data_IF_548633584145
#
_entry.id   IF_548633584145
#
_cell.length_a   1.000
_cell.length_b   1.000
_cell.length_c   1.000
_cell.angle_alpha   90.00
_cell.angle_beta   90.00
_cell.angle_gamma   90.00
#
_symmetry.space_group_name_H-M   'P 1'
#
loop_
_entity.id
_entity.type
_entity.pdbx_description
1 polymer ?
#
# COMPACT_ATOMS: atom_id res chain seq x y z
N UNK A 1 25.88 -66.57 -47.75
CA UNK A 1 25.27 -65.39 -47.83
C UNK A 1 24.26 -65.56 -47.48
N UNK A 2 23.22 -65.43 -46.49
CA UNK A 2 22.16 -65.57 -46.13
C UNK A 2 21.15 -64.68 -45.32
N UNK A 3 20.75 -63.44 -45.56
CA UNK A 3 20.03 -62.44 -44.23
C UNK A 3 19.02 -63.05 -43.56
N UNK A 4 18.87 -63.13 -42.39
CA UNK A 4 17.93 -62.45 -41.24
C UNK A 4 18.35 -62.13 -40.03
N UNK A 5 18.10 -60.42 -40.11
CA UNK A 5 17.64 -59.87 -39.07
C UNK A 5 16.09 -59.07 -38.60
N UNK A 6 15.80 -59.11 -37.54
CA UNK A 6 14.48 -58.76 -37.08
C UNK A 6 13.96 -57.54 -37.34
N UNK A 7 13.00 -57.43 -37.86
CA UNK A 7 12.09 -56.55 -37.19
C UNK A 7 12.40 -55.73 -36.03
N UNK A 8 12.16 -54.17 -36.33
CA UNK A 8 11.42 -53.91 -34.91
C UNK A 8 10.77 -52.15 -35.96
N UNK A 9 9.14 -51.89 -35.09
CA UNK A 9 8.17 -50.99 -35.10
C UNK A 9 8.56 -49.79 -34.68
N UNK A 10 8.13 -48.69 -35.07
CA UNK A 10 7.88 -47.34 -34.62
C UNK A 10 7.87 -46.61 -33.04
N UNK A 11 8.45 -45.61 -33.20
CA UNK A 11 7.48 -44.42 -32.42
C UNK A 11 8.22 -43.00 -32.60
N UNK A 12 7.59 -42.29 -33.62
CA UNK A 12 8.22 -40.39 -33.62
C UNK A 12 7.29 -39.81 -32.89
N UNK A 13 8.40 -39.46 -32.26
CA UNK A 13 8.05 -38.29 -30.79
C UNK A 13 8.62 -36.77 -31.34
N UNK A 14 7.36 -36.43 -31.76
CA UNK A 14 7.89 -34.96 -32.84
C UNK A 14 7.77 -33.81 -30.86
N UNK A 15 8.96 -33.56 -30.43
CA UNK A 15 8.66 -32.88 -29.16
C UNK A 15 8.26 -30.93 -30.10
N UNK A 16 7.21 -30.71 -29.58
CA UNK A 16 6.80 -29.57 -29.78
C UNK A 16 7.40 -27.95 -28.57
N UNK A 17 8.34 -27.23 -29.25
CA UNK A 17 8.53 -26.15 -28.49
C UNK A 17 7.42 -25.39 -28.22
N UNK A 18 7.81 -25.34 -26.49
CA UNK A 18 6.76 -25.01 -25.46
C UNK A 18 6.67 -23.34 -25.80
N UNK A 19 5.77 -22.32 -26.21
CA UNK A 19 5.64 -21.15 -26.78
C UNK A 19 5.20 -20.56 -25.14
N UNK A 20 6.22 -20.49 -23.96
CA UNK A 20 6.11 -19.48 -22.58
C UNK A 20 5.86 -18.37 -23.24
N UNK A 21 4.72 -17.77 -23.68
CA UNK A 21 4.33 -16.21 -23.43
C UNK A 21 5.09 -15.81 -22.35
N UNK A 22 5.69 -14.14 -23.02
CA UNK A 22 6.20 -13.56 -21.51
C UNK A 22 5.39 -13.04 -21.03
N UNK A 23 5.24 -13.57 -19.41
CA UNK A 23 4.44 -13.32 -18.75
C UNK A 23 4.78 -11.58 -18.39
N UNK A 24 3.71 -10.75 -18.70
CA UNK A 24 3.34 -9.22 -18.49
C UNK A 24 3.77 -9.14 -16.32
N UNK A 25 4.24 -9.05 -15.93
CA UNK A 25 4.06 -7.98 -14.94
C UNK A 25 3.17 -7.17 -14.69
N UNK A 26 2.08 -7.08 -14.33
CA UNK A 26 1.38 -6.17 -13.78
C UNK A 26 1.91 -5.71 -12.89
N UNK A 27 2.28 -4.10 -12.72
CA UNK A 27 2.47 -3.82 -11.54
C UNK A 27 1.51 -4.29 -10.68
N UNK A 28 1.62 -4.46 -9.48
CA UNK A 28 0.58 -4.84 -8.34
C UNK A 28 0.29 -3.60 -7.83
N UNK A 29 -0.69 -3.56 -7.21
CA UNK A 29 -1.00 -2.13 -6.39
C UNK A 29 -0.25 -1.92 -5.26
N UNK A 30 0.29 -0.45 -5.06
CA UNK A 30 1.21 0.00 -4.26
C UNK A 30 0.12 -0.03 -2.68
N UNK A 31 0.78 0.04 -1.82
CA UNK A 31 0.17 0.50 -0.63
C UNK A 31 0.50 1.30 0.49
N UNK A 32 0.01 2.13 0.91
CA UNK A 32 0.27 3.64 1.84
C UNK A 32 -0.53 3.91 2.77
N UNK A 33 0.50 3.44 3.88
CA UNK A 33 0.24 3.64 5.38
C UNK A 33 0.55 5.66 5.49
N UNK A 34 -0.69 6.16 5.85
CA UNK A 34 -0.63 7.33 5.20
C UNK A 34 -0.88 7.95 6.75
N UNK A 35 -0.08 9.28 7.14
CA UNK A 35 -0.47 9.92 8.22
C UNK A 35 -1.96 10.70 8.19
N UNK A 36 -2.88 11.36 9.29
CA UNK A 36 -3.65 11.88 9.27
C UNK A 36 -3.20 13.01 8.18
N UNK A 37 -4.54 14.21 7.86
CA UNK A 37 -3.97 15.80 6.62
C UNK A 37 -2.77 15.59 5.80
N UNK A 38 -2.00 13.82 5.21
CA UNK A 38 -1.47 14.40 4.10
C UNK A 38 -1.91 14.30 2.89
N UNK A 39 -3.49 14.33 2.28
CA UNK A 39 -3.91 14.51 1.60
C UNK A 39 -4.83 12.99 0.54
N UNK A 40 -5.09 12.49 1.67
CA UNK A 40 -5.30 10.99 1.07
C UNK A 40 -6.76 10.75 0.45
N UNK A 41 -7.91 11.95 1.00
CA UNK A 41 -8.81 11.75 0.11
C UNK A 41 -9.04 13.15 -0.97
N UNK A 42 -8.11 13.78 -0.73
CA UNK A 42 -7.70 14.52 -2.24
C UNK A 42 -7.39 13.72 -3.19
N UNK A 43 -6.27 12.47 -2.90
CA UNK A 43 -6.04 12.11 -4.07
C UNK A 43 -6.82 10.56 -4.67
N UNK A 44 -7.61 10.41 -3.53
CA UNK A 44 -8.65 9.98 -4.05
C UNK A 44 -9.82 10.38 -4.67
N UNK A 45 -10.38 11.87 -5.11
CA UNK A 45 -11.17 12.54 -5.67
C UNK A 45 -10.54 12.97 -6.90
N UNK A 46 -9.27 13.47 -6.64
CA UNK A 46 -8.78 13.46 -8.46
C UNK A 46 -8.08 12.63 -9.19
N UNK A 47 -8.01 11.40 -8.57
CA UNK A 47 -7.41 10.59 -9.91
C UNK A 47 -6.58 10.81 -9.99
N UNK A 48 -5.35 10.03 -9.44
CA UNK A 48 -3.90 10.60 -9.71
C UNK A 48 -3.43 9.70 -10.48
N UNK A 49 -3.48 10.43 -12.31
CA UNK A 49 -3.11 9.83 -13.96
C UNK A 49 -3.91 8.98 -14.07
N UNK A 50 -5.32 8.54 -13.66
CA UNK A 50 -6.21 7.80 -14.35
C UNK A 50 -6.09 6.50 -13.80
N UNK A 51 -4.93 6.24 -12.27
CA UNK A 51 -4.76 5.08 -11.71
C UNK A 51 -5.99 5.05 -10.16
N UNK A 52 -6.86 3.73 -10.44
CA UNK A 52 -7.60 3.15 -9.35
C UNK A 52 -6.85 4.08 -7.76
N UNK A 53 -7.54 4.61 -7.13
CA UNK A 53 -7.15 4.93 -5.52
C UNK A 53 -8.68 4.68 -4.59
N UNK A 54 -7.94 3.88 -3.89
CA UNK A 54 -8.97 3.38 -2.65
C UNK A 54 -8.35 3.72 -1.03
N UNK A 55 -9.54 4.66 -0.87
CA UNK A 55 -9.40 5.09 0.50
C UNK A 55 -10.09 4.44 1.62
N UNK A 56 -8.92 3.39 2.44
CA UNK A 56 -9.36 2.40 3.30
C UNK A 56 -9.01 2.97 5.10
N UNK A 57 -9.84 4.09 5.25
CA UNK A 57 -10.01 4.60 6.69
C UNK A 57 -10.34 3.21 7.74
N UNK A 58 -9.62 3.01 8.35
CA UNK A 58 -10.17 2.29 9.78
C UNK A 58 -11.20 2.59 10.11
N UNK A 59 -11.46 3.80 10.26
CA UNK A 59 -12.64 3.75 11.33
C UNK A 59 -14.07 3.56 10.62
N UNK A 60 -14.15 2.92 9.53
CA UNK A 60 -14.77 2.10 8.88
C UNK A 60 -15.05 0.78 9.08
N UNK A 61 -14.57 -0.02 9.37
CA UNK A 61 -14.37 -1.25 10.32
C UNK A 61 -14.23 -1.54 11.79
N UNK A 62 -15.55 -2.46 12.05
CA UNK A 62 -15.32 -2.70 13.36
C UNK A 62 -13.72 -3.09 14.42
N UNK A 63 -14.34 -2.48 15.66
CA UNK A 63 -12.81 -2.94 16.38
C UNK A 63 -12.82 -4.07 17.14
N UNK A 64 -13.40 -4.84 16.17
CA UNK A 64 -13.20 -6.66 16.94
C UNK A 64 -11.58 -7.04 15.74
N UNK A 65 -11.72 -8.32 15.87
CA UNK A 65 -10.79 -9.25 14.99
C UNK A 65 -11.16 -9.88 13.99
N UNK A 66 -12.44 -10.02 13.85
CA UNK A 66 -13.59 -9.95 12.69
C UNK A 66 -13.48 -8.45 11.92
N UNK A 67 -13.51 -7.49 12.09
CA UNK A 67 -13.35 -6.29 11.24
C UNK A 67 -12.19 -5.78 11.35
N UNK A 68 -11.12 -6.03 11.92
CA UNK A 68 -9.53 -6.04 11.39
C UNK A 68 -9.71 -7.54 10.15
N UNK A 69 -10.18 -8.37 10.21
CA UNK A 69 -9.52 -9.51 9.42
C UNK A 69 -10.31 -8.36 7.71
N UNK A 70 -11.34 -8.46 7.91
CA UNK A 70 -12.42 -7.70 7.01
C UNK A 70 -11.45 -6.44 6.28
N UNK A 71 -10.77 -5.55 7.12
CA UNK A 71 -9.96 -4.19 6.65
C UNK A 71 -8.95 -4.88 5.73
N UNK A 72 -7.99 -5.96 6.09
CA UNK A 72 -7.02 -6.53 5.99
C UNK A 72 -7.21 -7.27 4.74
N UNK A 73 -8.00 -7.69 4.27
CA UNK A 73 -9.31 -8.60 3.05
C UNK A 73 -8.66 -7.62 2.35
N UNK A 74 -9.90 -6.49 2.64
CA UNK A 74 -10.07 -5.45 1.68
C UNK A 74 -8.85 -4.88 1.02
N UNK A 75 -7.86 -4.69 1.91
CA UNK A 75 -6.04 -4.03 1.87
C UNK A 75 -5.89 -5.04 0.21
N UNK A 76 -5.76 -6.17 0.64
CA UNK A 76 -5.41 -7.80 -0.22
C UNK A 76 -6.47 -7.40 -1.51
N UNK A 77 -7.36 -7.52 -1.64
CA UNK A 77 -8.23 -6.98 -2.90
C UNK A 77 -7.78 -5.83 -3.61
N UNK A 78 -7.84 -5.16 -2.72
CA UNK A 78 -7.53 -3.92 -3.37
C UNK A 78 -6.11 -3.65 -4.58
N UNK A 79 -4.75 -4.19 -3.52
CA UNK A 79 -3.63 -3.82 -3.60
C UNK A 79 -3.44 -5.06 -4.61
N UNK A 80 -4.02 -6.24 -4.72
CA UNK A 80 -3.89 -7.06 -6.40
C UNK A 80 -4.21 -5.93 -7.71
N UNK A 81 -4.95 -5.21 -7.51
CA UNK A 81 -5.30 -4.42 -8.76
C UNK A 81 -4.74 -3.77 -9.68
N UNK A 82 -4.09 -3.87 -10.68
CA UNK A 82 -2.91 -3.22 -10.91
C UNK A 82 -2.73 -2.20 -11.27
N UNK A 83 -1.88 -1.48 -10.78
CA UNK A 83 -1.41 0.20 -10.62
C UNK A 83 -2.33 0.58 -10.00
N UNK A 84 -3.06 0.17 -8.95
CA UNK A 84 -3.56 0.79 -8.13
C UNK A 84 -3.51 1.26 -6.39
N UNK A 85 -3.43 2.46 -6.13
CA UNK A 85 -2.75 3.26 -4.82
C UNK A 85 -4.41 2.58 -3.69
N UNK A 86 -3.92 1.82 -2.74
CA UNK A 86 -4.47 1.78 -1.26
C UNK A 86 -4.08 2.79 -0.33
N UNK A 87 -4.40 3.05 -0.07
CA UNK A 87 -4.64 4.24 0.86
C UNK A 87 -4.79 3.69 2.49
N UNK A 88 -4.24 3.52 3.64
CA UNK A 88 -4.24 2.86 4.72
C UNK A 88 -4.18 3.73 5.89
N UNK A 89 -4.46 3.28 6.98
CA UNK A 89 -4.46 4.68 7.99
C UNK A 89 -3.31 3.70 8.89
N UNK A 90 -2.56 4.36 9.81
CA UNK A 90 -0.93 4.48 9.98
C UNK A 90 -0.89 3.55 11.53
N UNK A 91 -2.36 2.87 11.94
CA UNK A 91 -2.23 2.57 13.33
C UNK A 91 -1.14 1.25 13.39
N UNK A 92 -0.35 1.04 14.46
CA UNK A 92 0.47 0.12 14.68
C UNK A 92 -0.30 -1.31 14.12
N UNK A 93 -1.34 -1.74 15.12
CA UNK A 93 -2.14 -2.85 14.70
C UNK A 93 -2.10 -3.30 13.52
N UNK A 94 -2.96 -2.39 12.46
CA UNK A 94 -2.85 -2.45 11.26
C UNK A 94 -1.35 -3.22 10.24
N UNK A 95 -0.37 -1.92 10.80
CA UNK A 95 0.85 -2.61 10.08
C UNK A 95 1.45 -3.92 10.88
N UNK A 96 1.59 -4.26 11.52
CA UNK A 96 1.76 -5.01 12.18
C UNK A 96 1.33 -6.58 11.41
N UNK A 97 -0.29 -6.84 11.11
CA UNK A 97 -1.13 -7.34 10.11
C UNK A 97 -0.63 -7.78 9.08
N UNK A 98 -0.52 -6.39 8.08
CA UNK A 98 0.16 -6.40 7.30
C UNK A 98 1.57 -6.75 6.65
N UNK A 99 2.34 -6.75 7.71
CA UNK A 99 3.71 -7.21 7.59
C UNK A 99 3.64 -8.68 8.12
N UNK A 100 3.03 -9.06 8.78
CA UNK A 100 3.06 -10.98 9.38
C UNK A 100 2.15 -11.69 8.06
N UNK A 101 1.41 -10.89 7.44
CA UNK A 101 0.93 -11.11 5.61
C UNK A 101 1.65 -10.97 4.80
N UNK A 102 2.82 -10.30 5.12
CA UNK A 102 4.07 -9.80 3.94
C UNK A 102 3.53 -8.82 2.91
N UNK A 103 2.61 -8.34 3.14
CA UNK A 103 1.93 -6.93 2.39
C UNK A 103 3.09 -6.23 2.92
N UNK A 104 3.75 -6.18 1.53
CA UNK A 104 4.84 -4.52 1.11
C UNK A 104 3.66 -3.17 1.14
N UNK A 105 4.36 -2.20 2.21
CA UNK A 105 3.93 -0.83 2.09
C UNK A 105 4.79 0.27 2.26
N UNK A 106 4.50 1.51 2.31
CA UNK A 106 4.71 2.96 2.46
C UNK A 106 4.74 3.23 3.34
N UNK A 107 5.43 3.53 4.67
CA UNK A 107 4.75 4.49 5.51
C UNK A 107 4.88 6.03 4.83
N UNK A 108 3.58 7.07 5.23
CA UNK A 108 3.77 8.37 4.63
C UNK A 108 3.21 9.22 5.66
N UNK A 109 4.43 9.84 6.23
CA UNK A 109 4.44 10.90 7.47
C UNK A 109 4.78 12.09 7.14
N UNK A 110 4.30 13.24 8.20
CA UNK A 110 5.14 14.56 8.25
C UNK A 110 6.96 13.84 9.24
N UNK A 111 7.15 15.32 8.56
CA UNK A 111 8.72 15.09 9.70
C UNK A 111 8.08 16.16 10.65
N UNK A 112 9.13 15.73 12.27
CA UNK A 112 8.37 15.68 13.15
C UNK A 112 8.18 16.99 13.79
N UNK A 113 9.07 18.02 13.13
CA UNK A 113 9.12 19.34 13.33
C UNK A 113 7.47 19.98 12.88
N UNK A 114 6.54 19.48 11.97
CA UNK A 114 5.64 20.13 11.08
C UNK A 114 4.33 20.10 12.24
N UNK A 115 4.28 20.08 13.73
CA UNK A 115 3.16 19.98 14.46
C UNK A 115 2.19 20.97 13.85
N UNK A 116 2.45 22.18 14.05
CA UNK A 116 1.93 23.28 13.65
C UNK A 116 1.02 23.28 12.13
N UNK A 117 1.64 22.87 11.75
CA UNK A 117 1.24 23.17 10.06
C UNK A 117 0.34 22.01 9.99
N UNK A 118 0.33 20.39 10.54
CA UNK A 118 -0.33 19.92 10.45
C UNK A 118 -1.94 19.98 11.09
N UNK A 119 -1.66 20.39 12.29
CA UNK A 119 -2.88 21.09 13.28
C UNK A 119 -3.63 22.25 12.18
N UNK A 120 -3.12 22.85 11.43
CA UNK A 120 -3.17 23.94 10.91
C UNK A 120 -4.43 23.28 9.50
N UNK A 121 -3.63 22.30 9.01
CA UNK A 121 -4.58 21.56 7.94
C UNK A 121 -5.46 21.09 8.74
N UNK A 122 -5.77 20.26 9.31
CA UNK A 122 -6.92 19.52 10.30
C UNK A 122 -8.04 20.66 10.88
N UNK A 123 -7.38 21.64 11.52
CA UNK A 123 -8.25 22.92 11.74
C UNK A 123 -9.14 23.42 10.46
N UNK A 124 -8.25 23.58 9.12
CA UNK A 124 -8.58 24.18 7.47
C UNK A 124 -10.26 23.21 7.63
N UNK A 125 -9.64 22.03 7.46
CA UNK A 125 -10.54 20.38 7.23
C UNK A 125 -12.01 20.34 8.02
N UNK A 126 -12.04 20.68 9.09
CA UNK A 126 -12.47 20.07 10.44
C UNK A 126 -13.01 20.63 11.75
N UNK A 127 -11.55 22.30 11.91
CA UNK A 127 -12.13 23.07 13.10
C UNK A 127 -10.94 22.82 13.98
N UNK A 128 -10.73 23.13 15.12
CA UNK A 128 -10.08 23.04 16.21
C UNK A 128 -10.75 22.35 17.21
N UNK A 129 -12.55 22.44 17.03
CA UNK A 129 -13.23 21.54 17.83
C UNK A 129 -13.28 20.15 18.05
N UNK A 130 -12.40 20.07 16.61
CA UNK A 130 -12.80 18.30 15.95
C UNK A 130 -11.96 17.38 16.90
N UNK A 131 -12.36 16.14 16.89
CA UNK A 131 -11.66 14.84 17.81
C UNK A 131 -10.10 14.47 17.32
N UNK A 132 -10.16 14.72 15.96
CA UNK A 132 -8.98 13.87 15.89
C UNK A 132 -7.78 15.47 15.84
N UNK A 133 -8.14 16.82 15.77
CA UNK A 133 -7.61 17.89 15.61
C UNK A 133 -6.81 17.94 17.30
N UNK A 134 -7.88 17.29 18.05
CA UNK A 134 -7.57 17.27 19.29
C UNK A 134 -6.69 16.32 19.61
N UNK A 135 -6.91 15.19 18.99
CA UNK A 135 -6.53 13.93 19.66
C UNK A 135 -4.43 14.33 18.96
N UNK A 136 -4.55 14.88 17.31
CA UNK A 136 -2.82 15.02 17.23
C UNK A 136 -2.82 15.90 17.95
N UNK A 137 -2.74 17.09 18.78
CA UNK A 137 -2.14 18.22 19.14
C UNK A 137 -2.02 17.31 20.41
N UNK A 138 -2.43 16.82 21.25
CA UNK A 138 -2.33 15.74 22.93
C UNK A 138 -1.24 14.79 22.17
N UNK A 139 -1.54 14.35 21.36
CA UNK A 139 -0.29 13.05 21.07
C UNK A 139 0.38 12.86 19.83
N UNK A 140 0.71 14.54 19.30
CA UNK A 140 1.79 14.48 18.42
C UNK A 140 2.83 13.55 18.32
N UNK A 141 3.91 13.78 19.07
CA UNK A 141 5.09 13.31 19.48
C UNK A 141 5.13 11.72 19.34
N UNK A 142 3.94 11.21 20.01
CA UNK A 142 3.19 9.74 19.92
C UNK A 142 2.88 9.13 18.90
N UNK A 143 2.17 10.01 18.00
CA UNK A 143 2.12 9.90 16.39
C UNK A 143 3.34 9.63 15.33
N UNK A 144 4.49 10.85 15.80
CA UNK A 144 5.18 10.81 15.29
C UNK A 144 6.42 9.80 14.85
N UNK A 145 5.84 8.75 16.24
CA UNK A 145 6.75 7.92 16.11
C UNK A 145 6.74 6.49 15.28
N UNK A 146 5.67 6.76 14.55
CA UNK A 146 5.72 5.88 13.03
C UNK A 146 6.87 6.29 11.84
N UNK A 147 7.74 7.34 12.17
CA UNK A 147 8.99 7.41 11.96
C UNK A 147 9.81 6.11 12.17
N UNK A 148 9.72 5.66 13.54
CA UNK A 148 11.10 4.54 13.87
C UNK A 148 10.22 2.83 13.33
N UNK A 149 9.18 3.09 13.02
CA UNK A 149 8.20 1.66 12.62
C UNK A 149 7.96 0.89 14.08
N UNK A 150 8.56 -0.30 14.07
CA UNK A 150 8.57 -1.28 14.74
C UNK A 150 9.31 -2.55 14.61
N UNK A 151 9.96 -3.64 15.62
CA UNK A 151 11.14 -4.07 15.48
C UNK A 151 10.96 -5.13 14.58
N UNK A 152 11.15 -5.55 13.20
CA UNK A 152 11.36 -6.29 12.13
C UNK A 152 10.29 -6.16 11.02
N UNK A 153 9.85 -4.55 10.92
CA UNK A 153 8.76 -3.73 10.30
C UNK A 153 10.30 -3.63 8.63
N UNK A 154 9.79 -4.16 7.69
CA UNK A 154 10.71 -3.81 6.12
C UNK A 154 10.29 -2.73 5.48
N UNK A 155 8.81 -1.84 5.39
CA UNK A 155 8.35 -1.36 5.13
C UNK A 155 9.17 -0.32 4.65
N UNK A 156 9.00 0.86 3.41
CA UNK A 156 9.74 1.97 3.19
C UNK A 156 9.13 3.05 3.89
N UNK A 157 10.28 4.19 4.08
CA UNK A 157 9.64 5.59 4.88
C UNK A 157 9.56 6.53 3.86
N UNK A 158 8.46 7.19 3.59
CA UNK A 158 8.48 8.45 3.07
C UNK A 158 8.20 9.58 4.04
N UNK A 159 9.42 10.95 4.28
CA UNK A 159 8.79 11.97 4.92
C UNK A 159 8.16 12.98 4.26
N UNK A 160 7.09 14.12 4.56
CA UNK A 160 6.65 15.10 3.90
C UNK A 160 7.11 16.40 5.02
N UNK A 161 7.92 17.09 3.93
CA UNK A 161 8.72 18.17 4.15
C UNK A 161 7.31 19.59 4.22
N UNK A 162 7.61 20.69 4.73
CA UNK A 162 6.64 21.81 5.16
C UNK A 162 6.39 22.22 3.84
N UNK A 163 5.03 22.19 3.61
CA UNK A 163 4.15 22.52 2.57
C UNK A 163 3.89 21.40 1.85
N UNK A 164 4.61 20.06 1.63
CA UNK A 164 4.12 18.71 1.04
C UNK A 164 2.68 18.29 1.52
N UNK A 165 2.32 17.05 0.44
CA UNK A 165 0.88 16.70 0.60
C UNK A 165 2.09 15.47 -0.16
N UNK A 166 0.57 14.13 0.37
CA UNK A 166 0.73 13.08 -0.55
C UNK A 166 0.76 13.03 -2.32
N UNK A 167 -0.22 14.02 -2.82
CA UNK A 167 0.42 14.09 -4.37
C UNK A 167 1.89 14.76 -4.46
N UNK A 168 2.36 15.35 -4.04
CA UNK A 168 3.93 15.70 -4.60
C UNK A 168 4.29 14.81 -4.62
N UNK A 169 4.42 13.82 -3.68
CA UNK A 169 5.38 12.54 -3.72
C UNK A 169 4.84 11.58 -4.02
N UNK A 170 3.75 11.02 -4.64
CA UNK A 170 3.02 10.35 -4.89
C UNK A 170 3.51 9.39 -6.58
N UNK A 171 4.23 10.81 -7.36
CA UNK A 171 5.01 9.98 -8.26
C UNK A 171 6.46 9.27 -8.20
N UNK A 172 7.23 9.74 -7.14
CA UNK A 172 8.31 9.08 -6.63
C UNK A 172 7.94 8.04 -6.34
N UNK A 173 6.48 7.36 -5.70
CA UNK A 173 6.43 6.23 -4.67
C UNK A 173 5.91 4.94 -5.85
N UNK A 174 5.28 5.40 -6.68
CA UNK A 174 4.70 4.74 -7.59
C UNK A 174 5.63 4.35 -9.05
N UNK A 175 6.44 4.56 -9.07
CA UNK A 175 7.66 4.29 -9.92
C UNK A 175 6.96 5.19 -11.46
N UNK A 176 7.94 5.88 -11.65
CA UNK A 176 8.10 6.31 -13.17
C UNK A 176 9.57 5.10 -14.18
#
# INVERSE_FOLDING_TARGET
MSAIQKNQRQASTATQPSNAQPQTYSQKGIIISGFPCIGKSYLCKNKYEGRPVFDLDSSGYAKTEKGQQEYLNDVKKHAAIPRAIVLVSTHETFRKQMASSKLQYIRVYPSRDLKQEWLGRQEKRAGSKDGLWKFMNSNWDMMAEIDKGFSGETSKKCVLKKGEYLGHVIPKLVGK
#
